data_IF_950150615114
#
_entry.id   IF_950150615114
#
_cell.length_a   1.000
_cell.length_b   1.000
_cell.length_c   1.000
_cell.angle_alpha   90.00
_cell.angle_beta   90.00
_cell.angle_gamma   90.00
#
_symmetry.space_group_name_H-M   'P 1'
#
loop_
_entity.id
_entity.type
_entity.pdbx_description
1 polymer ?
#
# COMPACT_ATOMS: atom_id res chain seq x y z
N UNK A 1 11.58 26.49 -4.85
CA UNK A 1 11.48 26.95 -6.25
C UNK A 1 10.56 26.18 -6.36
N UNK A 2 9.85 26.82 -7.71
CA UNK A 2 8.80 26.31 -8.18
C UNK A 2 8.64 25.18 -8.88
N UNK A 3 7.77 23.95 -8.42
CA UNK A 3 8.19 22.72 -8.76
C UNK A 3 7.74 22.29 -10.59
N UNK A 4 8.64 21.90 -11.40
CA UNK A 4 7.66 21.69 -12.61
C UNK A 4 6.67 20.47 -12.63
N UNK A 5 5.83 21.01 -13.28
CA UNK A 5 4.67 20.19 -13.60
C UNK A 5 4.29 18.54 -13.40
N UNK A 6 5.73 18.35 -13.80
CA UNK A 6 5.77 16.59 -13.23
C UNK A 6 6.04 16.38 -12.03
N UNK A 7 6.97 17.41 -11.31
CA UNK A 7 7.25 16.82 -9.80
C UNK A 7 5.81 17.37 -9.28
N UNK A 8 4.90 18.10 -9.42
CA UNK A 8 3.31 18.11 -8.58
C UNK A 8 2.48 16.67 -9.33
N UNK A 9 2.63 16.39 -10.14
CA UNK A 9 1.91 15.32 -10.71
C UNK A 9 2.06 13.94 -9.78
N UNK A 10 3.38 13.81 -9.89
CA UNK A 10 4.31 13.32 -9.00
C UNK A 10 3.72 13.15 -7.57
N UNK A 11 3.87 14.10 -6.93
CA UNK A 11 3.75 14.13 -5.09
C UNK A 11 2.29 14.35 -4.93
N UNK A 12 1.36 14.44 -6.00
CA UNK A 12 -0.19 14.29 -6.06
C UNK A 12 -0.79 12.23 -5.99
N UNK A 13 0.07 11.89 -6.98
CA UNK A 13 0.18 10.46 -6.93
C UNK A 13 0.63 9.47 -5.60
N UNK A 14 1.70 10.25 -5.26
CA UNK A 14 3.01 9.75 -4.26
C UNK A 14 1.89 10.25 -2.54
N UNK A 15 1.16 10.89 -2.70
CA UNK A 15 0.16 11.78 -1.70
C UNK A 15 -1.01 10.36 -1.86
N UNK A 16 -1.79 10.26 -2.40
CA UNK A 16 -2.73 9.59 -3.12
C UNK A 16 -2.93 7.92 -2.26
N UNK A 17 -1.70 7.56 -3.04
CA UNK A 17 -0.87 6.13 -2.43
C UNK A 17 -0.61 6.19 -1.21
N UNK A 18 -0.12 7.18 -0.19
CA UNK A 18 0.17 7.51 1.50
C UNK A 18 -1.33 7.53 2.15
N UNK A 19 -2.24 7.97 1.54
CA UNK A 19 -3.53 8.53 2.50
C UNK A 19 -4.31 6.70 2.17
N UNK A 20 -4.02 6.09 1.19
CA UNK A 20 -4.70 4.92 1.38
C UNK A 20 -3.91 4.04 2.21
N UNK A 21 -2.55 3.66 2.10
CA UNK A 21 -1.58 3.19 3.46
C UNK A 21 -2.43 3.43 4.58
N UNK A 22 -2.59 5.28 4.76
CA UNK A 22 -2.76 5.40 6.00
C UNK A 22 -4.28 4.96 6.57
N UNK A 23 -5.30 4.87 5.90
CA UNK A 23 -6.33 4.80 5.57
C UNK A 23 -6.57 3.36 6.53
N UNK A 24 -5.95 2.71 5.58
CA UNK A 24 -6.05 1.24 5.84
C UNK A 24 -4.71 0.64 7.33
N UNK A 25 -3.77 1.40 7.44
CA UNK A 25 -3.53 0.98 8.79
C UNK A 25 -4.28 1.61 10.12
N UNK A 26 -5.05 2.77 9.71
CA UNK A 26 -5.97 3.28 10.75
C UNK A 26 -6.93 2.26 11.25
N UNK A 27 -7.94 1.42 9.73
CA UNK A 27 -8.51 0.18 9.96
C UNK A 27 -8.17 -0.64 11.04
N UNK A 28 -6.97 -1.31 10.16
CA UNK A 28 -6.04 -2.16 11.35
C UNK A 28 -5.69 -1.78 12.71
N UNK A 29 -5.89 -0.55 13.02
CA UNK A 29 -4.74 -0.22 14.01
C UNK A 29 -6.24 0.04 15.50
N UNK A 30 -7.56 0.31 14.69
CA UNK A 30 -8.91 0.47 15.07
C UNK A 30 -9.54 -1.03 15.49
N UNK A 31 -9.38 -1.74 14.83
CA UNK A 31 -10.02 -3.42 14.93
C UNK A 31 -8.62 -4.20 16.13
N UNK A 32 -7.38 -3.83 15.83
CA UNK A 32 -6.63 -4.86 16.20
C UNK A 32 -5.30 -4.14 17.32
N UNK A 33 -5.78 -3.81 18.61
CA UNK A 33 -4.97 -3.27 19.70
C UNK A 33 -3.30 -3.67 19.53
N UNK A 34 -2.91 -4.60 19.01
CA UNK A 34 -1.67 -5.66 18.95
C UNK A 34 -0.79 -4.59 17.99
N UNK A 35 -1.60 -4.14 16.92
CA UNK A 35 -1.24 -2.59 15.68
C UNK A 35 -0.45 -1.46 16.55
N UNK A 36 -0.81 -1.05 17.61
CA UNK A 36 -1.07 0.20 17.88
C UNK A 36 0.58 0.09 18.51
N UNK A 37 1.38 -0.34 19.00
CA UNK A 37 2.80 -0.36 19.68
C UNK A 37 3.32 -1.38 18.86
N UNK A 38 3.56 -1.74 17.62
CA UNK A 38 4.14 -3.09 17.30
C UNK A 38 6.00 -3.14 17.72
N UNK A 39 6.50 -1.81 17.99
CA UNK A 39 7.85 -1.36 18.28
C UNK A 39 8.24 -1.70 19.53
N UNK A 40 7.61 -2.42 20.33
CA UNK A 40 8.19 -2.71 21.18
C UNK A 40 8.87 -4.22 21.61
N UNK A 41 8.95 -5.07 20.47
CA UNK A 41 9.84 -6.44 20.31
C UNK A 41 10.55 -5.72 19.01
N UNK A 42 11.62 -5.24 18.35
CA UNK A 42 11.89 -5.43 17.05
C UNK A 42 12.48 -6.65 16.97
N UNK A 43 11.37 -7.54 16.06
CA UNK A 43 11.78 -8.64 15.43
C UNK A 43 10.99 -8.62 14.14
N UNK A 44 11.89 -8.13 12.77
CA UNK A 44 10.84 -7.72 11.67
C UNK A 44 9.87 -9.03 11.45
N UNK A 45 10.28 -10.07 11.28
CA UNK A 45 9.70 -11.47 11.05
C UNK A 45 8.41 -11.17 11.95
N UNK A 46 8.57 -11.19 13.41
CA UNK A 46 7.48 -11.07 14.01
C UNK A 46 6.75 -10.21 13.82
N UNK A 47 6.72 -9.11 13.41
CA UNK A 47 6.07 -6.96 12.81
C UNK A 47 5.30 -8.07 11.56
N UNK A 48 5.94 -8.94 10.61
CA UNK A 48 5.34 -9.50 9.31
C UNK A 48 4.48 -10.65 9.73
N UNK A 49 4.69 -11.17 10.82
CA UNK A 49 3.09 -12.40 11.32
C UNK A 49 2.83 -11.98 11.82
N UNK A 50 2.76 -10.60 12.91
CA UNK A 50 1.43 -9.92 13.24
C UNK A 50 0.55 -9.30 12.33
N UNK A 51 1.15 -8.48 11.09
CA UNK A 51 0.67 -7.86 10.53
C UNK A 51 -0.32 -8.85 9.21
N UNK A 52 0.46 -9.86 8.91
CA UNK A 52 0.02 -10.71 7.77
C UNK A 52 -1.79 -11.79 8.40
N UNK A 53 -1.55 -12.04 9.75
CA UNK A 53 -2.71 -12.36 10.70
C UNK A 53 -3.29 -11.26 10.89
N UNK A 54 -3.31 -10.47 10.82
CA UNK A 54 -4.20 -9.17 11.50
C UNK A 54 -4.83 -9.05 9.74
N UNK A 55 -4.11 -8.77 8.44
CA UNK A 55 -4.67 -8.63 7.26
C UNK A 55 -5.51 -10.15 7.00
N UNK A 56 -5.31 -11.31 7.54
CA UNK A 56 -6.33 -12.07 7.50
C UNK A 56 -7.95 -12.30 8.09
N UNK A 57 -7.35 -11.99 9.00
CA UNK A 57 -8.34 -11.81 10.50
C UNK A 57 -9.44 -10.75 9.88
N UNK A 58 -8.78 -9.90 8.97
CA UNK A 58 -9.84 -8.78 8.86
C UNK A 58 -10.74 -8.94 7.53
N UNK A 59 -9.76 -9.82 6.59
CA UNK A 59 -10.95 -10.41 5.51
C UNK A 59 -11.77 -11.29 5.95
N UNK A 60 -11.36 -12.18 6.34
CA UNK A 60 -12.17 -13.63 7.31
C UNK A 60 -13.65 -12.60 7.89
N UNK A 61 -13.27 -11.68 8.77
CA UNK A 61 -14.65 -10.97 9.47
C UNK A 61 -15.11 -10.32 8.92
N UNK A 62 -14.63 -9.50 7.06
CA UNK A 62 -15.55 -8.95 6.67
C UNK A 62 -16.31 -9.94 5.68
N UNK A 63 -15.93 -11.12 5.08
CA UNK A 63 -16.41 -12.06 4.41
C UNK A 63 -17.94 -12.50 5.48
N UNK A 64 -17.19 -12.91 6.74
CA UNK A 64 -18.45 -13.38 7.81
C UNK A 64 -19.24 -12.52 7.97
N UNK A 65 -19.33 -11.27 8.28
CA UNK A 65 -20.02 -10.26 8.11
C UNK A 65 -20.85 -9.97 6.68
N UNK A 66 -20.33 -10.41 5.78
CA UNK A 66 -21.14 -10.28 4.49
C UNK A 66 -21.86 -11.59 4.12
N UNK A 67 -21.64 -12.55 4.64
CA UNK A 67 -22.75 -13.71 4.83
C UNK A 67 -23.24 -13.77 5.47
N UNK A 68 -23.28 -13.22 6.86
CA UNK A 68 -24.52 -13.16 7.67
C UNK A 68 -25.66 -12.24 7.59
N UNK A 69 -24.95 -10.78 6.99
CA UNK A 69 -26.05 -9.68 6.78
C UNK A 69 -26.50 -9.60 5.10
N UNK A 70 -26.57 -10.53 4.80
CA UNK A 70 -27.52 -10.71 3.45
C UNK A 70 -27.25 -9.82 2.55
N UNK A 71 -26.05 -9.19 1.86
CA UNK A 71 -25.45 -8.68 0.82
C UNK A 71 -25.88 -7.23 1.18
N UNK A 72 -25.92 -6.30 2.04
CA UNK A 72 -26.60 -4.78 2.38
C UNK A 72 -25.82 -4.45 3.51
N UNK A 73 -24.63 -4.81 3.33
CA UNK A 73 -23.84 -3.50 4.53
C UNK A 73 -23.23 -2.86 3.50
N UNK A 74 -23.15 -1.22 3.34
CA UNK A 74 -22.45 -0.48 2.25
C UNK A 74 -21.11 -0.32 3.92
N UNK A 75 -20.46 -0.60 3.09
CA UNK A 75 -18.79 -0.16 3.72
C UNK A 75 -18.49 0.38 2.39
N UNK A 76 -19.10 1.66 2.33
CA UNK A 76 -18.83 2.93 1.03
C UNK A 76 -17.08 2.72 0.92
N UNK A 77 -16.76 2.18 -0.16
CA UNK A 77 -15.58 1.92 -0.64
C UNK A 77 -15.23 2.33 -1.52
N UNK A 78 -16.07 3.65 -1.84
CA UNK A 78 -16.08 3.99 -3.36
C UNK A 78 -14.98 3.49 -4.52
N UNK A 79 -15.35 2.57 -4.95
CA UNK A 79 -14.81 2.49 -6.64
C UNK A 79 -13.50 2.18 -7.00
N UNK A 80 -13.18 0.75 -6.97
CA UNK A 80 -11.88 -0.05 -7.20
C UNK A 80 -12.03 -1.76 -7.63
N UNK A 81 -12.94 -1.96 -8.53
CA UNK A 81 -12.49 -2.73 -9.70
C UNK A 81 -12.51 -3.90 -8.66
N UNK A 82 -13.55 -4.62 -9.08
CA UNK A 82 -13.25 -6.07 -10.04
C UNK A 82 -11.90 -6.92 -10.42
N UNK A 83 -10.98 -7.65 -9.85
CA UNK A 83 -10.27 -8.48 -10.12
C UNK A 83 -10.36 -10.16 -9.26
N UNK A 84 -11.01 -11.10 -10.18
CA UNK A 84 -9.98 -12.41 -9.42
C UNK A 84 -9.20 -13.13 -9.45
N UNK A 85 -8.38 -13.41 -9.08
CA UNK A 85 -6.96 -13.76 -8.61
C UNK A 85 -6.46 -14.49 -6.93
N UNK A 86 -6.59 -15.69 -7.05
CA UNK A 86 -6.14 -16.50 -6.10
C UNK A 86 -4.69 -16.34 -5.98
N UNK A 87 -3.81 -16.10 -4.63
CA UNK A 87 -2.54 -15.83 -4.58
C UNK A 87 -1.78 -17.26 -4.81
N UNK A 88 -0.93 -17.40 -6.23
CA UNK A 88 0.16 -18.54 -6.27
C UNK A 88 0.88 -18.75 -4.83
N UNK A 89 0.94 -19.73 -4.66
CA UNK A 89 1.41 -20.38 -3.33
C UNK A 89 2.73 -20.63 -3.62
N UNK A 90 3.76 -18.99 -3.46
CA UNK A 90 5.50 -19.57 -3.12
C UNK A 90 5.99 -18.19 -2.63
N UNK A 91 5.95 -18.09 -1.02
CA UNK A 91 6.40 -16.64 -0.69
C UNK A 91 7.76 -16.84 0.23
N UNK A 92 8.83 -17.51 -0.27
CA UNK A 92 9.81 -17.44 0.63
C UNK A 92 10.89 -16.31 0.25
N UNK A 93 10.94 -16.60 -1.27
CA UNK A 93 12.26 -15.36 -2.55
C UNK A 93 11.66 -14.62 -2.23
N UNK A 94 10.72 -13.62 -1.76
CA UNK A 94 10.04 -12.26 -2.51
C UNK A 94 10.41 -11.64 -1.30
N UNK A 95 10.96 -12.34 -0.43
CA UNK A 95 10.85 -11.16 0.82
C UNK A 95 12.25 -10.89 1.65
N UNK A 96 13.66 -11.90 1.15
CA UNK A 96 15.20 -11.28 0.99
C UNK A 96 14.97 -10.04 -0.18
N UNK A 97 14.64 -10.78 -1.24
CA UNK A 97 14.75 -9.30 -2.56
C UNK A 97 13.33 -7.77 -2.37
N UNK A 98 12.84 -8.22 -1.38
CA UNK A 98 12.15 -7.04 -0.85
C UNK A 98 13.07 -6.19 0.09
N UNK A 99 14.10 -6.51 1.04
CA UNK A 99 14.90 -6.52 2.23
C UNK A 99 16.17 -6.07 1.40
N UNK A 100 16.51 -6.37 0.12
CA UNK A 100 17.84 -6.07 -0.82
C UNK A 100 17.13 -4.99 -1.22
N UNK A 101 15.88 -4.52 -2.06
CA UNK A 101 15.12 -3.75 -2.46
C UNK A 101 14.94 -2.20 -1.47
N UNK A 102 15.06 -2.80 -0.42
CA UNK A 102 14.83 -1.79 0.82
C UNK A 102 16.21 -1.31 1.26
N UNK A 103 16.64 -2.03 0.85
CA UNK A 103 18.45 -1.40 1.33
C UNK A 103 18.84 -0.82 0.43
N UNK A 104 19.01 -0.86 -1.16
CA UNK A 104 19.67 -0.39 -2.33
C UNK A 104 18.30 1.06 -2.45
N UNK A 105 16.74 1.19 -1.95
CA UNK A 105 16.52 2.43 -1.74
C UNK A 105 16.68 2.96 -0.91
N UNK A 106 17.24 2.83 0.27
CA UNK A 106 18.24 3.63 1.26
C UNK A 106 19.59 4.22 0.88
N UNK A 107 20.14 3.54 -0.16
CA UNK A 107 20.94 4.33 -1.07
C UNK A 107 21.05 5.22 -1.87
N UNK A 108 21.47 6.61 -1.01
CA UNK A 108 20.66 7.97 -1.63
C UNK A 108 20.91 8.71 -3.01
N UNK A 109 21.43 7.53 -3.64
CA UNK A 109 22.31 7.75 -5.20
C UNK A 109 21.15 6.96 -6.04
N UNK A 110 20.43 5.54 -5.46
CA UNK A 110 19.59 4.86 -6.43
C UNK A 110 18.61 5.16 -6.03
N UNK A 111 18.29 5.46 -4.63
CA UNK A 111 16.63 6.42 -4.46
C UNK A 111 16.46 7.86 -5.42
N UNK A 112 17.54 8.26 -5.50
CA UNK A 112 17.27 9.53 -6.57
C UNK A 112 17.24 9.36 -8.03
N UNK A 113 17.83 8.27 -8.50
CA UNK A 113 17.48 7.75 -10.05
C UNK A 113 16.03 6.97 -9.81
N UNK A 114 16.14 6.33 -9.12
CA UNK A 114 14.55 5.62 -9.16
C UNK A 114 13.72 6.68 -8.70
N UNK A 115 13.95 7.50 -8.15
CA UNK A 115 12.34 8.87 -8.11
C UNK A 115 12.13 9.43 -9.16
N UNK A 116 13.29 9.89 -9.89
CA UNK A 116 13.75 10.70 -11.30
C UNK A 116 12.91 9.87 -12.18
N UNK A 117 13.40 8.18 -12.17
CA UNK A 117 12.45 7.68 -13.59
C UNK A 117 11.41 7.40 -13.02
N UNK A 118 10.97 7.09 -11.89
CA UNK A 118 9.55 7.37 -11.35
C UNK A 118 8.59 8.51 -11.62
N UNK A 119 9.38 9.54 -11.50
CA UNK A 119 8.60 10.91 -12.02
C UNK A 119 8.19 10.89 -13.30
N UNK A 120 9.51 10.37 -14.74
CA UNK A 120 9.29 10.16 -15.65
C UNK A 120 8.22 9.43 -16.03
N UNK A 121 8.38 7.91 -15.71
CA UNK A 121 7.07 6.89 -15.84
C UNK A 121 6.11 7.56 -15.43
N UNK A 122 5.81 8.24 -14.19
CA UNK A 122 3.83 8.93 -14.04
C UNK A 122 4.01 9.59 -14.82
N UNK A 123 4.66 10.41 -15.26
CA UNK A 123 4.49 11.55 -16.55
C UNK A 123 4.17 10.95 -17.63
N UNK A 124 5.56 10.01 -18.23
CA UNK A 124 4.29 9.47 -19.45
C UNK A 124 3.50 8.86 -19.21
N UNK A 125 2.47 8.25 -18.43
CA UNK A 125 1.43 7.64 -18.00
C UNK A 125 0.34 8.45 -17.72
N UNK A 126 0.46 9.94 -17.28
CA UNK A 126 -0.93 10.58 -16.89
C UNK A 126 -0.51 11.58 -17.19
N UNK A 127 0.41 12.33 -17.75
CA UNK A 127 0.61 13.34 -18.73
C UNK A 127 -0.16 14.62 -19.57
N UNK A 128 -0.60 13.63 -20.11
CA UNK A 128 -1.53 13.45 -21.35
C UNK A 128 -2.89 14.28 -20.27
N UNK A 129 -3.65 13.38 -19.67
CA UNK A 129 -4.78 13.42 -18.76
C UNK A 129 -4.97 14.77 -17.93
N UNK A 130 -3.49 15.75 -17.60
CA UNK A 130 -3.70 16.64 -16.93
C UNK A 130 -3.14 17.99 -18.51
N UNK A 131 -3.40 17.92 -19.62
CA UNK A 131 -3.10 18.94 -20.52
C UNK A 131 -4.35 19.17 -21.35
N UNK A 132 -5.38 18.15 -21.10
CA UNK A 132 -7.06 18.45 -21.50
C UNK A 132 -7.97 18.88 -20.57
N UNK A 133 -7.74 19.44 -19.71
CA UNK A 133 -8.11 20.83 -18.99
C UNK A 133 -7.87 22.26 -18.75
#
# INVERSE_FOLDING_TARGET
MPQGDKRKLFAQHQEGARKDIERAFRVLQSRFAIIRNPARSWHLDALKRIMNTCIILHNMIVEDERATYGGNFDYSYDHLGNYPTAPPNDSNNDFQEFLRRRHNVRDKQIHRHLQQDLIEHIWERFGHENNQN
#
